data_IF_509024838488
#
_entry.id   IF_509024838488
#
_cell.length_a   1.000
_cell.length_b   1.000
_cell.length_c   1.000
_cell.angle_alpha   90.00
_cell.angle_beta   90.00
_cell.angle_gamma   90.00
#
_symmetry.space_group_name_H-M   'P 1'
#
loop_
_entity.id
_entity.type
_entity.pdbx_description
1 polymer ?
#
# COMPACT_ATOMS: atom_id res chain seq x y z
N UNK A 1 13.11 -4.72 -3.95
CA UNK A 1 12.25 -4.70 -5.14
C UNK A 1 11.42 -3.88 -5.10
N UNK A 2 10.81 -3.16 -6.31
CA UNK A 2 9.86 -2.14 -6.30
C UNK A 2 8.34 -2.79 -6.41
N UNK A 3 7.24 -2.70 -6.42
CA UNK A 3 6.28 -3.07 -6.76
C UNK A 3 4.88 -1.95 -6.40
N UNK A 4 3.85 -2.26 -7.16
CA UNK A 4 2.96 -1.78 -7.49
C UNK A 4 1.60 -2.01 -7.60
N UNK A 5 0.81 -1.12 -6.26
CA UNK A 5 -0.57 -1.28 -5.86
C UNK A 5 -1.64 -0.25 -6.25
N UNK A 6 -2.98 -0.77 -7.44
CA UNK A 6 -3.61 0.25 -7.18
C UNK A 6 -4.73 0.01 -6.07
N UNK A 7 -5.04 1.26 -5.36
CA UNK A 7 -6.47 1.13 -4.55
C UNK A 7 -7.65 1.03 -4.89
N UNK A 8 -8.13 0.48 -6.07
CA UNK A 8 -9.53 0.97 -6.91
C UNK A 8 -10.04 1.72 -5.40
N UNK A 9 -11.38 2.85 -6.12
CA UNK A 9 -12.27 3.35 -4.80
C UNK A 9 -11.69 4.35 -3.70
N UNK A 10 -10.23 4.39 -3.33
CA UNK A 10 -9.87 5.23 -2.79
C UNK A 10 -10.23 6.68 -2.96
N UNK A 11 -11.24 6.93 -1.73
CA UNK A 11 -12.01 8.20 -1.59
C UNK A 11 -11.51 9.22 -0.94
N UNK A 12 -10.74 8.98 0.34
CA UNK A 12 -10.79 9.93 1.03
C UNK A 12 -8.67 10.13 1.36
N UNK A 13 -8.64 11.26 0.74
CA UNK A 13 -6.80 11.77 0.65
C UNK A 13 -6.16 11.44 2.18
N UNK A 14 -7.12 11.72 3.33
CA UNK A 14 -6.21 11.49 4.58
C UNK A 14 -6.16 9.69 4.78
N UNK A 15 -6.99 9.31 4.40
CA UNK A 15 -6.82 7.45 4.25
C UNK A 15 -5.76 7.38 3.68
N UNK A 16 -5.21 7.46 2.16
CA UNK A 16 -4.50 7.29 1.34
C UNK A 16 -3.17 8.20 2.52
N UNK A 17 -3.24 8.92 2.78
CA UNK A 17 -1.74 9.06 3.76
C UNK A 17 -1.63 8.53 5.06
N UNK A 18 -2.46 8.15 5.45
CA UNK A 18 -2.11 7.23 6.68
C UNK A 18 -2.07 5.55 6.16
N UNK A 19 -2.71 5.12 4.67
CA UNK A 19 -2.14 3.99 4.52
C UNK A 19 -1.02 4.12 4.17
N UNK A 20 -0.18 5.31 3.21
CA UNK A 20 1.41 5.46 3.20
C UNK A 20 1.85 5.28 4.17
N UNK A 21 2.03 6.03 5.16
CA UNK A 21 2.94 5.97 6.22
C UNK A 21 2.74 4.40 7.19
N UNK A 22 1.43 4.02 7.14
CA UNK A 22 1.70 2.30 7.85
C UNK A 22 2.35 1.92 7.28
N UNK A 23 2.13 1.31 5.64
CA UNK A 23 3.30 0.66 4.74
C UNK A 23 4.53 1.31 5.24
N UNK A 24 4.74 2.48 5.05
CA UNK A 24 6.20 2.53 5.21
C UNK A 24 6.63 2.37 6.80
N UNK A 25 5.82 2.33 7.59
CA UNK A 25 6.73 1.53 9.08
C UNK A 25 6.37 -0.18 8.91
N UNK A 26 6.29 -0.70 7.84
CA UNK A 26 6.29 -2.23 7.63
C UNK A 26 7.59 -2.76 7.69
N UNK A 27 7.69 -3.48 8.53
CA UNK A 27 9.37 -4.19 8.28
C UNK A 27 10.21 -5.04 7.18
N UNK A 28 10.92 -4.09 6.18
CA UNK A 28 11.36 -4.71 4.96
C UNK A 28 11.00 -4.01 3.94
N UNK A 29 10.07 -2.80 4.03
CA UNK A 29 9.82 -2.06 3.35
C UNK A 29 10.80 -0.80 3.18
N UNK A 30 11.42 -0.57 2.34
CA UNK A 30 12.15 0.50 2.25
C UNK A 30 11.94 1.57 1.71
N UNK A 31 10.70 1.81 1.07
CA UNK A 31 10.06 3.28 0.75
C UNK A 31 8.76 2.78 0.48
N UNK A 32 7.81 3.88 0.86
CA UNK A 32 6.46 3.38 0.44
C UNK A 32 6.21 4.95 -0.27
N UNK A 33 5.09 4.91 -1.26
CA UNK A 33 4.47 6.44 -1.85
C UNK A 33 2.85 6.09 -2.46
N UNK A 34 2.28 6.70 -1.72
CA UNK A 34 0.80 6.61 -2.36
C UNK A 34 0.10 8.04 -2.83
N UNK A 35 0.28 7.81 -4.18
CA UNK A 35 -0.60 8.68 -4.98
C UNK A 35 -1.85 8.86 -5.01
N UNK A 36 -2.65 9.78 -3.59
CA UNK A 36 -4.45 9.32 -3.62
C UNK A 36 -4.65 9.83 -5.41
N UNK A 37 -4.63 11.24 -6.31
CA UNK A 37 -4.90 11.23 -7.93
C UNK A 37 -4.75 10.08 -8.75
N UNK A 38 -3.89 9.55 -8.76
CA UNK A 38 -3.82 7.97 -9.03
C UNK A 38 -4.17 7.15 -8.85
N UNK A 39 -4.48 6.83 -7.26
CA UNK A 39 -4.84 5.99 -6.36
C UNK A 39 -3.98 4.83 -6.42
N UNK A 40 -2.47 4.82 -6.83
CA UNK A 40 -1.46 4.55 -6.99
C UNK A 40 -0.48 3.94 -5.28
N UNK A 41 -0.31 3.18 -5.17
CA UNK A 41 0.71 2.60 -3.96
C UNK A 41 1.72 2.16 -4.41
N UNK A 42 3.05 2.60 -4.10
CA UNK A 42 4.41 2.31 -5.00
C UNK A 42 5.59 2.31 -3.54
N UNK A 43 5.48 0.68 -3.63
CA UNK A 43 6.42 0.68 -2.38
C UNK A 43 7.88 -0.15 -2.71
N UNK A 44 8.81 -0.10 -1.98
CA UNK A 44 10.23 -0.78 -2.62
C UNK A 44 10.23 -1.89 -1.03
N UNK A 45 10.35 -2.89 -1.23
CA UNK A 45 10.38 -3.70 -0.14
C UNK A 45 11.49 -5.12 -0.52
N UNK A 46 11.74 -5.59 0.79
CA UNK A 46 12.86 -7.03 0.49
C UNK A 46 11.89 -8.07 0.25
N UNK A 47 13.09 -8.85 -1.11
CA UNK A 47 12.48 -10.04 -1.99
C UNK A 47 11.60 -10.78 -0.67
N UNK A 48 12.88 -11.21 0.15
CA UNK A 48 12.47 -12.04 0.62
C UNK A 48 11.24 -11.86 1.76
N UNK A 49 10.81 -11.08 2.14
CA UNK A 49 9.61 -10.81 2.71
C UNK A 49 8.60 -10.39 2.04
N UNK A 50 8.49 -10.68 0.39
CA UNK A 50 7.54 -9.63 -0.07
C UNK A 50 6.11 -10.37 -0.09
N UNK A 51 5.79 -11.25 0.13
CA UNK A 51 4.74 -12.33 0.76
C UNK A 51 3.91 -11.71 1.98
N UNK A 52 4.83 -11.47 2.48
CA UNK A 52 4.09 -11.22 3.78
C UNK A 52 4.07 -9.13 4.28
N UNK A 53 5.02 -8.53 3.37
CA UNK A 53 4.69 -7.07 3.40
C UNK A 53 3.24 -7.49 2.21
N UNK A 54 3.32 -7.78 1.29
CA UNK A 54 2.06 -7.54 0.74
C UNK A 54 0.43 -7.61 1.04
N UNK A 55 0.68 -9.06 2.10
CA UNK A 55 -0.70 -9.48 2.99
C UNK A 55 -0.71 -8.38 4.11
N UNK A 56 0.32 -7.40 4.64
CA UNK A 56 0.14 -6.80 5.72
C UNK A 56 -0.32 -5.45 5.27
N UNK A 57 0.50 -4.96 4.09
CA UNK A 57 0.24 -3.83 3.22
C UNK A 57 -1.54 -3.93 2.75
N UNK A 58 -1.89 -5.12 2.35
CA UNK A 58 -3.40 -5.18 1.58
C UNK A 58 -4.05 -4.96 3.47
N UNK A 59 -3.88 -5.74 4.88
CA UNK A 59 -4.74 -5.98 5.86
C UNK A 59 -4.86 -4.51 6.11
N UNK A 60 -3.95 -3.71 6.45
CA UNK A 60 -2.99 -1.96 6.74
C UNK A 60 -4.50 -1.11 5.99
N UNK A 61 -4.35 -1.72 4.52
CA UNK A 61 -5.31 -0.82 3.38
C UNK A 61 -6.88 -0.96 3.81
N UNK A 62 -7.02 -1.93 3.81
CA UNK A 62 -8.98 -2.85 4.30
C UNK A 62 -9.33 -1.92 5.66
N UNK A 63 -8.35 -1.89 6.98
CA UNK A 63 -8.77 -1.12 8.04
C UNK A 63 -8.93 0.35 7.99
N UNK A 64 -8.25 1.01 7.28
CA UNK A 64 -8.26 2.21 7.16
C UNK A 64 -9.43 2.37 5.95
N UNK A 65 -9.73 1.46 4.49
CA UNK A 65 -10.44 1.90 4.16
C UNK A 65 -11.08 0.56 3.16
N UNK A 66 -12.01 0.06 3.76
CA UNK A 66 -12.42 -1.16 3.57
C UNK A 66 -13.07 -1.35 2.29
N UNK A 67 -13.53 -0.19 1.82
CA UNK A 67 -14.07 -0.10 0.30
C UNK A 67 -13.40 -0.44 -0.59
N UNK A 68 -11.99 0.18 -0.33
CA UNK A 68 -11.13 0.07 -1.48
C UNK A 68 -10.83 -1.17 -2.01
N UNK A 69 -10.37 -1.42 -3.78
CA UNK A 69 -9.95 -2.79 -3.82
C UNK A 69 -8.74 -2.43 -3.95
N UNK A 70 -7.88 -3.58 -3.17
CA UNK A 70 -6.03 -3.50 -3.01
C UNK A 70 -5.74 -4.90 -4.51
N UNK A 71 -5.37 -3.99 -5.54
CA UNK A 71 -4.89 -4.71 -6.78
C UNK A 71 -3.62 -4.92 -7.09
N UNK A 72 -2.61 -5.66 -7.22
CA UNK A 72 -1.47 -5.69 -7.64
C UNK A 72 -1.20 -5.42 -8.86
N UNK A 73 -0.51 -4.71 -9.27
CA UNK A 73 -0.35 -4.18 -10.85
C UNK A 73 1.20 -4.73 -11.15
N UNK A 74 2.45 -4.71 -10.36
CA UNK A 74 3.66 -4.84 -10.57
C UNK A 74 4.33 -5.91 -9.34
#
# INVERSE_FOLDING_TARGET
>A
MKRIVKLEGLCCANCAAKIEEGVKKLSGVESASLSFMTQRLTMEIEEDKSETIMEAARKLANKIEPEAEFKILR
#
